data_IF_769485254296
#
_entry.id   IF_769485254296
#
_cell.length_a   1.000
_cell.length_b   1.000
_cell.length_c   1.000
_cell.angle_alpha   90.00
_cell.angle_beta   90.00
_cell.angle_gamma   90.00
#
_symmetry.space_group_name_H-M   'P 1'
#
loop_
_entity.id
_entity.type
_entity.pdbx_description
1 polymer ?
#
# COMPACT_ATOMS: atom_id res chain seq x y z
N UNK A 1 9.94 11.03 9.70
CA UNK A 1 10.30 10.12 10.66
C UNK A 1 9.64 10.12 11.90
N UNK A 2 10.26 8.81 12.42
CA UNK A 2 9.20 8.24 13.71
C UNK A 2 10.37 9.72 14.90
N UNK A 3 10.36 11.28 15.07
CA UNK A 3 10.83 11.72 15.54
C UNK A 3 11.99 11.46 17.14
N UNK A 4 13.00 10.53 15.98
CA UNK A 4 14.11 10.17 16.71
C UNK A 4 13.85 9.07 17.76
N UNK A 5 12.24 8.66 17.76
CA UNK A 5 12.36 7.54 19.04
C UNK A 5 12.64 5.77 18.63
N UNK A 6 12.96 5.90 17.71
CA UNK A 6 13.68 4.33 17.13
C UNK A 6 14.25 4.42 15.78
N UNK A 7 15.71 4.38 15.95
CA UNK A 7 16.77 4.28 15.33
C UNK A 7 16.58 3.29 14.09
N UNK A 8 17.32 3.46 13.15
CA UNK A 8 16.75 2.38 11.87
C UNK A 8 18.40 1.56 12.11
N UNK A 9 18.09 0.17 12.28
CA UNK A 9 18.82 -0.62 12.09
C UNK A 9 19.73 -0.61 10.86
N UNK A 10 19.43 -0.46 9.79
CA UNK A 10 20.24 0.10 8.34
C UNK A 10 19.51 0.28 7.37
N UNK A 11 20.27 0.93 5.96
CA UNK A 11 19.28 1.16 4.66
C UNK A 11 19.50 0.03 3.58
N UNK A 12 18.89 0.87 2.83
CA UNK A 12 18.84 0.18 1.54
C UNK A 12 18.69 0.81 0.78
N UNK A 13 19.35 0.72 -0.65
CA UNK A 13 19.57 1.83 -1.44
C UNK A 13 18.52 1.37 -3.16
N UNK A 14 18.56 1.76 -4.11
CA UNK A 14 18.27 1.25 -5.33
C UNK A 14 16.46 1.17 -5.81
N UNK A 15 16.01 1.72 -4.59
CA UNK A 15 14.63 1.70 -4.70
C UNK A 15 14.73 2.67 -5.46
N UNK A 16 13.03 2.58 -6.25
CA UNK A 16 12.62 4.23 -7.27
C UNK A 16 11.19 3.84 -6.61
N UNK A 17 10.65 5.48 -7.13
CA UNK A 17 9.23 6.06 -6.84
C UNK A 17 8.90 6.49 -8.09
N UNK A 18 8.32 6.08 -8.69
CA UNK A 18 7.54 6.78 -10.11
C UNK A 18 6.16 7.76 -9.47
N UNK A 19 6.01 9.22 -9.39
CA UNK A 19 5.17 9.59 -9.27
C UNK A 19 4.41 10.66 -10.20
N UNK A 20 3.28 10.34 -10.31
CA UNK A 20 2.15 10.95 -11.31
C UNK A 20 0.99 11.35 -10.53
N UNK A 21 0.11 12.87 -11.22
CA UNK A 21 -1.08 12.86 -10.66
C UNK A 21 -1.75 13.49 -11.68
N UNK A 22 -3.10 13.32 -11.90
CA UNK A 22 -4.53 13.87 -12.63
C UNK A 22 -5.63 14.80 -12.12
N UNK A 23 -6.11 14.89 -13.16
CA UNK A 23 -7.24 16.40 -12.52
C UNK A 23 -7.66 17.64 -13.40
N UNK A 24 -7.48 18.34 -13.19
CA UNK A 24 -7.79 19.58 -13.71
C UNK A 24 -6.36 19.99 -14.75
N UNK A 25 -5.10 19.54 -14.64
CA UNK A 25 -4.18 19.31 -15.15
C UNK A 25 -3.57 18.14 -14.93
N UNK A 26 -2.46 17.96 -16.06
CA UNK A 26 -1.58 16.85 -15.84
C UNK A 26 -0.23 17.11 -15.52
N UNK A 27 0.51 16.60 -14.50
CA UNK A 27 1.99 17.31 -14.15
C UNK A 27 2.73 16.22 -14.41
N UNK A 28 3.83 16.51 -15.00
CA UNK A 28 5.08 15.52 -15.64
C UNK A 28 5.40 14.60 -14.73
N UNK A 29 5.25 13.35 -14.89
CA UNK A 29 5.57 11.79 -14.36
C UNK A 29 7.34 12.41 -13.81
N UNK A 30 7.95 11.82 -12.40
CA UNK A 30 8.93 12.30 -11.80
C UNK A 30 9.39 10.65 -11.63
N UNK A 31 10.37 10.18 -12.01
CA UNK A 31 11.34 9.11 -10.84
C UNK A 31 11.94 9.46 -9.85
N UNK A 32 11.94 9.04 -8.99
CA UNK A 32 13.12 9.26 -7.48
C UNK A 32 13.03 8.84 -6.72
N UNK A 33 14.42 8.53 -6.05
CA UNK A 33 15.34 7.74 -5.73
C UNK A 33 14.38 7.84 -3.82
N UNK A 34 14.29 5.98 -4.01
CA UNK A 34 13.95 6.03 -2.21
C UNK A 34 15.07 5.22 -1.45
N UNK A 35 14.96 6.33 -0.49
CA UNK A 35 15.63 5.51 0.32
C UNK A 35 15.05 4.73 1.49
N UNK A 36 15.03 3.45 1.45
CA UNK A 36 14.35 2.51 2.03
C UNK A 36 15.02 1.97 3.75
N UNK A 37 14.41 2.35 4.96
CA UNK A 37 15.13 1.86 6.60
C UNK A 37 14.65 0.59 6.32
N UNK A 38 14.71 -0.56 7.46
CA UNK A 38 14.65 -1.04 8.21
C UNK A 38 14.85 -1.01 9.74
N UNK A 39 13.61 -1.68 10.76
CA UNK A 39 14.09 -1.45 11.84
C UNK A 39 13.47 -2.77 12.79
N UNK A 40 14.69 -3.56 13.64
CA UNK A 40 14.54 -4.59 14.23
C UNK A 40 13.75 -3.70 15.61
N UNK A 41 12.35 -4.58 15.50
CA UNK A 41 11.71 -4.10 16.59
C UNK A 41 11.30 -4.94 17.80
N UNK A 42 11.77 -6.34 17.27
CA UNK A 42 11.57 -7.35 18.41
C UNK A 42 12.75 -8.29 18.42
N UNK A 43 13.41 -9.40 19.44
CA UNK A 43 14.14 -10.39 19.83
C UNK A 43 13.12 -11.79 19.04
N UNK A 44 11.73 -11.72 18.58
CA UNK A 44 11.24 -13.07 18.28
C UNK A 44 11.20 -12.97 16.30
N UNK A 45 12.31 -13.09 15.69
CA UNK A 45 12.40 -12.70 14.40
C UNK A 45 11.47 -12.68 13.54
N UNK A 46 10.41 -11.49 14.19
CA UNK A 46 9.17 -11.00 13.43
C UNK A 46 9.89 -10.31 12.23
N UNK A 47 9.14 -9.79 11.09
CA UNK A 47 9.39 -9.47 9.89
C UNK A 47 9.31 -7.96 10.42
N UNK A 48 10.40 -7.29 10.38
CA UNK A 48 11.10 -5.78 10.46
C UNK A 48 10.35 -5.00 9.67
N UNK A 49 10.03 -4.10 10.28
CA UNK A 49 8.83 -2.93 9.02
C UNK A 49 9.98 -1.96 7.95
N UNK A 50 9.97 -2.22 7.04
CA UNK A 50 10.38 -1.16 5.91
C UNK A 50 9.89 0.04 5.80
N UNK A 51 10.48 1.44 5.70
CA UNK A 51 10.07 2.18 5.73
C UNK A 51 10.60 2.75 4.21
N UNK A 52 9.84 3.20 2.93
CA UNK A 52 10.36 3.87 2.20
C UNK A 52 10.25 5.58 2.48
N UNK A 53 11.43 6.42 1.87
CA UNK A 53 11.72 7.84 2.40
C UNK A 53 11.57 8.09 0.80
N UNK A 54 11.10 9.46 0.46
CA UNK A 54 11.54 10.62 -0.76
C UNK A 54 11.34 11.47 -0.36
N UNK A 55 12.50 12.40 -0.70
CA UNK A 55 12.57 13.53 -0.49
C UNK A 55 12.40 14.80 -1.61
N UNK A 56 11.03 15.39 -1.64
CA UNK A 56 10.26 16.43 -3.03
C UNK A 56 10.96 17.56 -2.28
N UNK A 57 11.86 18.08 -1.99
CA UNK A 57 12.41 19.57 -1.63
C UNK A 57 13.56 19.56 -2.70
N UNK A 58 13.99 18.90 -3.61
CA UNK A 58 15.47 18.95 -3.98
C UNK A 58 14.68 18.64 -5.38
N UNK A 59 13.06 18.66 -5.97
CA UNK A 59 12.63 18.39 -7.14
C UNK A 59 13.34 20.82 -7.97
N UNK A 60 13.62 19.97 -9.49
CA UNK A 60 14.06 21.12 -10.06
C UNK A 60 13.56 22.52 -9.73
N UNK A 61 12.43 22.44 -9.47
CA UNK A 61 11.16 23.99 -9.46
C UNK A 61 11.17 24.22 -8.03
N UNK A 62 11.92 23.57 -7.40
CA UNK A 62 12.60 24.07 -5.68
C UNK A 62 10.45 24.27 -4.82
N UNK A 63 9.29 23.83 -5.68
CA UNK A 63 8.44 24.24 -5.19
C UNK A 63 7.08 22.41 -4.50
N UNK A 64 8.41 21.18 -4.68
CA UNK A 64 7.89 19.81 -4.68
C UNK A 64 6.95 19.70 -5.93
N UNK A 65 6.11 18.78 -5.69
CA UNK A 65 5.63 18.13 -6.66
C UNK A 65 4.05 18.37 -7.08
N UNK A 66 3.82 19.44 -7.84
CA UNK A 66 2.58 19.99 -7.80
C UNK A 66 1.49 19.17 -8.51
N UNK A 67 0.16 19.41 -7.69
CA UNK A 67 -1.12 18.33 -7.99
C UNK A 67 -2.09 19.21 -8.11
N UNK A 68 -3.27 18.68 -8.65
CA UNK A 68 -4.70 19.53 -8.64
C UNK A 68 -5.27 19.50 -7.41
N UNK A 69 -5.91 20.78 -7.08
CA UNK A 69 -6.77 20.76 -6.28
C UNK A 69 -7.92 19.44 -6.16
N UNK A 70 -8.13 18.62 -6.65
CA UNK A 70 -8.79 17.48 -7.18
C UNK A 70 -8.19 16.26 -8.18
N UNK A 71 -8.39 15.36 -7.95
CA UNK A 71 -7.89 13.98 -8.67
C UNK A 71 -7.55 12.70 -8.28
N UNK A 72 -6.81 12.21 -9.05
CA UNK A 72 -5.69 11.07 -8.09
C UNK A 72 -4.00 11.42 -8.32
N UNK A 73 -3.67 10.21 -7.74
CA UNK A 73 -2.37 10.55 -7.15
C UNK A 73 -1.75 9.19 -7.82
N UNK A 74 -0.61 8.84 -8.49
CA UNK A 74 -0.33 7.51 -8.74
C UNK A 74 1.45 7.34 -8.03
N UNK A 75 1.27 6.20 -7.57
CA UNK A 75 2.57 6.05 -7.31
C UNK A 75 3.29 4.60 -7.46
N UNK A 76 4.10 4.46 -8.14
CA UNK A 76 4.57 3.31 -8.95
C UNK A 76 6.03 2.75 -7.92
N UNK A 77 6.10 2.18 -6.78
CA UNK A 77 7.22 1.59 -6.54
C UNK A 77 7.88 0.73 -7.09
N UNK A 78 9.15 0.75 -7.52
CA UNK A 78 9.96 -0.06 -8.15
C UNK A 78 11.28 -0.91 -6.89
N UNK A 79 11.90 -2.53 -6.92
CA UNK A 79 12.34 -2.36 -6.47
C UNK A 79 14.17 -2.28 -7.24
N UNK A 80 15.67 -2.59 -6.47
CA UNK A 80 16.54 -2.01 -7.10
C UNK A 80 17.22 -3.18 -8.59
N UNK A 81 16.11 -3.93 -8.95
CA UNK A 81 16.21 -4.85 -9.98
C UNK A 81 15.07 -4.25 -11.03
N UNK A 82 14.58 -2.76 -10.48
CA UNK A 82 13.82 -2.07 -11.16
C UNK A 82 12.40 -3.16 -12.02
N UNK A 83 12.13 -3.78 -11.00
CA UNK A 83 10.53 -4.84 -11.06
C UNK A 83 9.43 -4.03 -10.23
N UNK A 84 8.21 -4.21 -10.49
CA UNK A 84 7.11 -2.54 -10.01
C UNK A 84 6.80 -3.97 -8.83
N UNK A 85 6.93 -2.85 -7.35
CA UNK A 85 6.49 -4.13 -6.21
C UNK A 85 5.36 -3.86 -5.99
N UNK A 86 4.86 -2.35 -6.26
CA UNK A 86 3.30 -1.80 -6.01
C UNK A 86 3.05 -0.94 -6.43
N UNK A 87 1.88 -0.31 -7.15
CA UNK A 87 1.28 0.69 -7.74
C UNK A 87 0.06 0.78 -6.61
N UNK A 88 0.42 2.30 -5.76
CA UNK A 88 -0.96 2.96 -5.45
C UNK A 88 -1.51 3.77 -6.09
N UNK A 89 -2.85 3.87 -5.97
CA UNK A 89 -3.84 4.92 -6.72
C UNK A 89 -4.86 5.60 -5.41
N UNK A 90 -4.43 6.75 -5.49
CA UNK A 90 -4.79 7.53 -4.40
C UNK A 90 -5.85 8.95 -4.75
N UNK A 91 -7.15 8.93 -4.72
CA UNK A 91 -8.15 9.69 -4.75
C UNK A 91 -8.51 10.69 -3.56
N UNK A 92 -8.52 11.87 -4.28
CA UNK A 92 -7.97 12.64 -3.10
C UNK A 92 -8.92 14.01 -3.88
N UNK A 93 -9.80 15.10 -2.49
CA UNK A 93 -10.23 16.23 -3.32
C UNK A 93 -10.24 17.12 -2.13
N UNK A 94 -9.36 18.46 -2.26
CA UNK A 94 -8.72 19.61 -1.49
C UNK A 94 -9.85 20.55 -1.93
N UNK A 95 -10.64 20.75 -2.99
CA UNK A 95 -11.37 21.69 -3.68
C UNK A 95 -11.58 23.04 -1.91
N UNK A 96 -12.22 22.10 -1.47
CA UNK A 96 -12.53 23.33 0.21
C UNK A 96 -11.07 23.44 1.03
N UNK A 97 -10.22 23.09 1.01
CA UNK A 97 -8.86 23.26 1.20
C UNK A 97 -8.47 24.54 1.72
N UNK A 98 -8.60 25.71 3.12
CA UNK A 98 -8.62 27.11 3.19
C UNK A 98 -7.02 27.02 3.13
N UNK A 99 -6.87 28.77 2.13
CA UNK A 99 -5.31 28.89 1.97
C UNK A 99 -4.52 28.94 3.60
N UNK A 100 -2.95 28.77 2.81
CA UNK A 100 -2.49 28.72 4.13
C UNK A 100 -2.43 26.91 5.00
N UNK A 101 -3.37 25.91 4.38
CA UNK A 101 -3.70 24.82 5.13
C UNK A 101 -2.20 24.42 5.10
N UNK A 102 -1.81 23.02 5.77
CA UNK A 102 -0.87 21.73 4.94
C UNK A 102 -2.05 20.62 5.46
N UNK A 103 -2.09 19.50 5.09
CA UNK A 103 -2.90 18.66 4.82
C UNK A 103 -1.69 17.37 5.07
N UNK A 104 -2.37 15.71 4.95
CA UNK A 104 -1.41 14.73 4.59
C UNK A 104 -2.40 14.06 3.81
N UNK A 105 -1.98 13.20 3.31
CA UNK A 105 -2.58 11.78 2.69
C UNK A 105 -1.88 10.54 2.92
N UNK A 106 -2.57 9.45 3.58
CA UNK A 106 -2.25 8.62 4.02
C UNK A 106 -2.95 7.54 3.76
N UNK A 107 -2.83 6.51 2.88
CA UNK A 107 -3.18 5.20 2.35
C UNK A 107 -2.85 4.31 2.88
N UNK A 108 -3.64 3.30 3.62
CA UNK A 108 -3.79 1.53 4.74
C UNK A 108 -4.03 0.77 3.79
N UNK A 109 -3.02 -0.32 3.27
CA UNK A 109 -4.10 -1.58 2.82
C UNK A 109 -3.54 -2.88 4.07
N UNK A 110 -4.22 -3.41 4.09
CA UNK A 110 -4.71 -4.83 4.96
C UNK A 110 -4.36 -5.79 4.53
N UNK A 111 -3.92 -6.61 4.37
CA UNK A 111 -4.01 -8.13 4.25
C UNK A 111 -4.71 -8.78 5.37
N UNK A 112 -6.07 -9.49 4.52
CA UNK A 112 -6.88 -10.50 5.57
C UNK A 112 -6.64 -11.83 5.06
N UNK A 113 -6.07 -12.72 5.44
CA UNK A 113 -6.28 -14.20 5.55
C UNK A 113 -7.76 -14.59 5.43
N UNK A 114 -7.79 -14.84 4.29
CA UNK A 114 -8.91 -15.61 3.80
C UNK A 114 -9.05 -16.95 4.80
N UNK A 115 -9.98 -17.33 5.35
CA UNK A 115 -9.66 -18.70 6.47
C UNK A 115 -10.89 -19.98 5.33
N UNK A 116 -9.60 -20.69 4.75
CA UNK A 116 -10.44 -21.50 3.52
C UNK A 116 -11.79 -22.22 4.69
N UNK A 117 -12.46 -22.40 4.63
CA UNK A 117 -14.07 -23.31 5.44
C UNK A 117 -13.47 -24.43 4.70
N UNK A 118 -12.58 -25.16 5.46
CA UNK A 118 -12.25 -26.88 5.17
C UNK A 118 -14.04 -27.12 5.83
N UNK A 119 -15.23 -26.81 4.44
CA UNK A 119 -16.39 -27.15 4.52
C UNK A 119 -15.90 -29.13 4.54
N UNK A 120 -15.67 -29.80 5.44
CA UNK A 120 -15.97 -31.34 4.97
C UNK A 120 -17.16 -31.81 4.25
N UNK A 121 -16.30 -32.60 3.25
CA UNK A 121 -17.62 -32.97 2.34
C UNK A 121 -17.34 -34.37 2.72
N UNK A 122 -18.58 -34.81 3.12
CA UNK A 122 -18.87 -36.53 3.12
C UNK A 122 -18.30 -37.17 1.61
N UNK A 123 -17.10 -38.22 1.92
CA UNK A 123 -16.87 -38.65 1.09
C UNK A 123 -18.33 -39.29 0.35
N UNK A 124 -18.26 -39.06 -1.11
CA UNK A 124 -18.91 -40.27 -1.47
C UNK A 124 -18.54 -40.43 -2.96
N UNK A 125 -17.90 -41.43 -3.36
CA UNK A 125 -17.29 -42.30 -4.08
C UNK A 125 -18.44 -41.78 -5.49
N UNK A 126 -18.00 -41.47 -6.91
CA UNK A 126 -17.79 -41.91 -8.02
C UNK A 126 -17.15 -41.05 -8.73
N UNK A 127 -16.23 -41.81 -10.24
CA UNK A 127 -15.23 -41.48 -10.70
C UNK A 127 -16.26 -40.03 -11.99
N UNK A 128 -15.29 -39.58 -12.12
CA UNK A 128 -14.55 -39.24 -13.89
C UNK A 128 -14.45 -37.33 -14.01
N UNK A 129 -12.96 -37.77 -14.60
CA UNK A 129 -12.58 -36.46 -15.00
C UNK A 129 -13.37 -35.75 -16.25
N UNK A 130 -13.26 -34.45 -16.24
CA UNK A 130 -13.17 -33.50 -17.66
C UNK A 130 -12.84 -32.05 -17.21
N UNK A 131 -12.96 -31.40 -17.83
CA UNK A 131 -11.62 -30.23 -17.86
C UNK A 131 -12.55 -28.82 -17.35
N UNK A 132 -11.31 -28.10 -17.37
CA UNK A 132 -11.25 -26.63 -17.72
C UNK A 132 -11.72 -25.75 -16.27
N UNK A 133 -10.54 -24.84 -15.76
CA UNK A 133 -10.64 -24.37 -14.87
C UNK A 133 -10.63 -22.51 -15.19
N UNK A 134 -12.06 -21.95 -16.13
CA UNK A 134 -12.42 -20.74 -16.41
C UNK A 134 -12.00 -20.05 -14.47
N UNK A 135 -10.95 -19.26 -14.28
CA UNK A 135 -10.68 -18.46 -13.28
C UNK A 135 -11.96 -17.00 -13.85
N UNK A 136 -13.37 -17.29 -13.42
CA UNK A 136 -13.87 -16.28 -13.47
C UNK A 136 -13.87 -14.92 -12.49
N UNK A 137 -13.47 -13.91 -12.97
CA UNK A 137 -13.13 -12.73 -11.31
C UNK A 137 -14.53 -12.58 -11.71
N UNK A 138 -15.44 -12.42 -10.41
CA UNK A 138 -16.69 -12.08 -10.23
C UNK A 138 -16.09 -11.06 -9.48
N UNK A 139 -17.06 -9.31 -9.96
CA UNK A 139 -17.14 -8.37 -9.57
C UNK A 139 -17.79 -8.02 -8.59
N UNK A 140 -17.44 -8.76 -7.05
CA UNK A 140 -18.40 -8.38 -6.08
C UNK A 140 -17.87 -8.09 -4.84
N UNK A 141 -16.52 -7.14 -4.99
CA UNK A 141 -15.79 -5.97 -3.68
C UNK A 141 -16.29 -4.62 -3.43
N UNK A 142 -17.42 -4.04 -4.01
CA UNK A 142 -17.90 -3.31 -3.59
C UNK A 142 -19.53 -3.22 -2.42
N UNK A 143 -19.50 -4.16 -1.58
CA UNK A 143 -20.62 -3.88 -1.19
C UNK A 143 -20.14 -4.84 0.64
N UNK A 144 -18.84 -4.58 1.17
CA UNK A 144 -18.52 -4.85 2.51
C UNK A 144 -18.16 -3.94 3.10
N UNK A 145 -18.75 -2.64 3.25
CA UNK A 145 -18.11 -1.45 4.05
C UNK A 145 -19.02 -1.22 5.01
N UNK A 146 -20.16 -1.77 5.10
CA UNK A 146 -21.65 -1.91 6.00
C UNK A 146 -22.31 -2.33 7.14
N UNK A 147 -21.31 -3.20 7.61
CA UNK A 147 -21.40 -4.04 9.30
C UNK A 147 -20.65 -4.18 10.11
N UNK A 148 -20.47 -3.76 11.19
CA UNK A 148 -20.47 -3.29 12.70
C UNK A 148 -19.36 -4.28 12.89
N UNK A 149 -17.92 -4.00 13.13
CA UNK A 149 -17.17 -4.18 14.12
C UNK A 149 -17.26 -4.33 15.14
N UNK A 150 -18.15 -5.15 16.20
CA UNK A 150 -17.67 -5.90 17.13
C UNK A 150 -17.40 -7.23 18.11
N UNK A 151 -17.24 -8.17 16.72
CA UNK A 151 -16.25 -9.13 17.41
C UNK A 151 -16.07 -9.92 16.51
N UNK A 152 -14.44 -9.68 16.63
CA UNK A 152 -13.27 -11.05 15.73
C UNK A 152 -12.31 -11.26 16.87
N UNK A 153 -11.98 -12.51 17.22
CA UNK A 153 -11.23 -13.02 17.96
C UNK A 153 -10.39 -12.21 17.15
N UNK A 154 -9.28 -11.89 18.57
CA UNK A 154 -8.22 -11.59 18.13
C UNK A 154 -6.95 -12.64 18.53
N UNK A 155 -6.71 -12.82 17.17
CA UNK A 155 -5.56 -14.08 16.97
C UNK A 155 -3.93 -13.60 17.17
N UNK A 156 -3.12 -14.02 17.88
CA UNK A 156 -2.06 -13.15 19.07
C UNK A 156 -0.83 -13.36 17.74
N UNK A 157 -1.28 -13.84 16.43
CA UNK A 157 -0.21 -14.01 15.77
C UNK A 157 -0.31 -13.42 13.94
N UNK A 158 -1.02 -12.85 14.05
CA UNK A 158 -1.72 -11.56 12.43
C UNK A 158 -0.57 -10.31 13.28
N UNK A 159 0.60 -10.71 12.29
CA UNK A 159 1.93 -9.64 11.89
C UNK A 159 1.33 -8.77 11.23
N UNK A 160 0.84 -7.20 11.64
CA UNK A 160 0.04 -6.55 10.40
C UNK A 160 1.34 -5.05 10.30
N UNK A 161 1.83 -4.87 9.46
CA UNK A 161 2.54 -4.31 9.54
C UNK A 161 3.02 -3.51 7.39
N UNK A 162 2.55 -2.22 8.07
CA UNK A 162 2.73 -1.41 7.28
C UNK A 162 2.50 0.33 7.99
N UNK A 163 3.80 0.63 7.95
CA UNK A 163 4.02 2.15 8.71
C UNK A 163 4.15 2.90 7.64
N UNK A 164 3.63 4.58 8.17
CA UNK A 164 3.09 5.27 7.12
C UNK A 164 4.42 5.80 6.15
#
# INVERSE_FOLDING_TARGET
MLNGRIPPSGVVGGFQLEIGASGSFYPAHLKLPVVAYFFHLSEDNAPSPYLGFVDLSNLPNKRGYHVPKKGAIQLALFNPTSSLLKVFVIQYDLEDMPANCQTFLRQRTVYVPVKKCLDGFPNNSDRNADSGSTYNISEKNTQLAGRRLQHLPVDSKAGLLFVS
#
